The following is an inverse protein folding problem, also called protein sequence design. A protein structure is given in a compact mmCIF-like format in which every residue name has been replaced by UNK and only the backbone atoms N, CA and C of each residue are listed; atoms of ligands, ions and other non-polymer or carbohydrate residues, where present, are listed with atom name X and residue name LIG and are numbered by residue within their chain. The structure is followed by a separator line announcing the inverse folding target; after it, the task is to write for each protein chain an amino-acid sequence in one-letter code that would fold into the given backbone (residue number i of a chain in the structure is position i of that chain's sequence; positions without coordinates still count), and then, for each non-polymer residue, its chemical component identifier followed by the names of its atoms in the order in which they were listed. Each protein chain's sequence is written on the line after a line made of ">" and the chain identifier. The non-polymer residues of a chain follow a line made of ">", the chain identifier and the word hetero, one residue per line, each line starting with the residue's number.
data_IF_654514087410
#
_entry.id   IF_654514087410
#
_cell.length_a   1.000
_cell.length_b   1.000
_cell.length_c   1.000
_cell.angle_alpha   90.00
_cell.angle_beta   90.00
_cell.angle_gamma   90.00
#
_symmetry.space_group_name_H-M   'P 1'
#
loop_
_entity.id
_entity.type
_entity.pdbx_description
1 polymer ?
#
# COMPACT_ATOMS: atom_id res chain seq x y z
N UNK A 1 2.44 -22.19 -21.21
CA UNK A 1 1.59 -21.76 -20.61
C UNK A 1 2.52 -20.62 -19.80
N UNK A 2 1.19 -20.19 -19.80
CA UNK A 2 1.49 -18.43 -19.72
C UNK A 2 1.74 -18.05 -18.18
N UNK A 3 2.92 -17.42 -17.48
CA UNK A 3 2.99 -17.10 -16.10
C UNK A 3 1.92 -16.35 -15.52
N UNK A 4 2.11 -17.11 -14.13
CA UNK A 4 0.60 -16.38 -13.50
C UNK A 4 0.20 -15.20 -12.99
N UNK A 5 1.26 -14.10 -12.92
CA UNK A 5 1.63 -12.95 -13.17
C UNK A 5 1.28 -11.85 -14.07
N UNK A 6 1.32 -12.70 -15.73
CA UNK A 6 1.16 -12.37 -16.76
C UNK A 6 -0.28 -12.43 -17.43
N UNK A 7 -1.25 -13.01 -16.51
CA UNK A 7 -2.58 -12.99 -16.77
C UNK A 7 -3.47 -11.84 -16.18
N UNK A 8 -3.74 -10.87 -17.33
CA UNK A 8 -4.49 -9.96 -16.75
C UNK A 8 -5.83 -9.86 -16.15
N UNK A 9 -6.68 -11.37 -16.19
CA UNK A 9 -7.45 -11.38 -15.83
C UNK A 9 -7.46 -11.75 -14.16
N UNK A 10 -6.59 -12.12 -13.83
CA UNK A 10 -6.40 -12.27 -12.59
C UNK A 10 -6.63 -11.14 -11.53
N UNK A 11 -5.84 -10.16 -12.55
CA UNK A 11 -5.46 -8.77 -11.59
C UNK A 11 -6.89 -7.92 -11.77
N UNK A 12 -8.09 -8.50 -12.93
CA UNK A 12 -9.12 -7.91 -12.87
C UNK A 12 -9.99 -8.51 -11.94
N UNK A 13 -9.93 -9.66 -11.45
CA UNK A 13 -10.71 -10.76 -10.80
C UNK A 13 -10.52 -10.82 -9.19
N UNK A 14 -9.08 -10.76 -8.51
CA UNK A 14 -8.46 -11.06 -7.49
C UNK A 14 -9.16 -9.57 -6.87
N UNK A 15 -9.80 -9.53 -5.76
CA UNK A 15 -9.75 -8.26 -4.83
C UNK A 15 -8.83 -7.36 -4.27
N UNK A 16 -7.43 -7.45 -4.67
CA UNK A 16 -6.60 -6.70 -3.50
C UNK A 16 -6.65 -5.10 -3.51
N UNK A 17 -7.11 -4.57 -4.84
CA UNK A 17 -7.52 -3.55 -4.57
C UNK A 17 -8.87 -2.69 -4.75
N UNK A 18 -10.08 -3.59 -3.58
CA UNK A 18 -11.24 -2.61 -4.06
C UNK A 18 -11.37 -1.85 -3.01
N UNK A 19 -12.56 -1.36 -2.95
CA UNK A 19 -12.99 0.02 -1.97
C UNK A 19 -12.77 -0.29 -0.78
N UNK A 20 -12.95 -1.70 0.00
CA UNK A 20 -12.63 -1.88 1.46
C UNK A 20 -11.12 -2.08 1.64
N UNK A 21 -10.37 -2.48 0.96
CA UNK A 21 -9.06 -2.62 1.26
C UNK A 21 -8.74 -1.52 1.15
N UNK A 22 -9.04 -0.15 0.20
CA UNK A 22 -8.33 1.44 -0.09
C UNK A 22 -9.12 2.04 1.44
N UNK A 23 -10.01 1.94 2.14
CA UNK A 23 -10.69 2.07 2.75
C UNK A 23 -9.63 1.75 4.17
N UNK A 24 -9.19 0.32 4.60
CA UNK A 24 -8.48 0.21 5.47
C UNK A 24 -6.90 0.78 5.51
N UNK A 25 -6.39 1.27 4.67
CA UNK A 25 -5.35 2.02 4.30
C UNK A 25 -4.92 3.15 5.75
N UNK A 26 -5.48 3.87 5.88
CA UNK A 26 -5.18 4.51 6.80
C UNK A 26 -5.18 3.77 8.44
N UNK A 27 -5.53 2.97 8.54
CA UNK A 27 -5.71 2.36 9.99
C UNK A 27 -4.23 1.59 10.16
N UNK A 28 -4.15 0.64 8.83
CA UNK A 28 -3.29 -0.20 8.59
C UNK A 28 -1.55 0.48 8.97
N UNK A 29 -2.12 1.74 8.16
CA UNK A 29 -0.37 2.96 8.28
C UNK A 29 -0.42 2.85 9.49
N UNK A 30 -1.01 3.50 10.29
CA UNK A 30 -1.06 3.79 11.74
C UNK A 30 -0.39 2.77 12.60
N UNK A 31 -1.14 1.48 12.32
CA UNK A 31 -0.94 0.05 13.03
C UNK A 31 1.16 -0.03 12.71
N UNK A 32 1.47 -0.05 11.26
CA UNK A 32 2.58 -0.52 10.77
C UNK A 32 3.75 0.44 11.35
N UNK A 33 3.11 1.88 11.68
CA UNK A 33 3.62 2.77 11.84
C UNK A 33 4.24 2.95 14.03
N UNK A 34 3.13 2.60 14.09
CA UNK A 34 2.90 1.99 15.84
C UNK A 34 3.98 0.83 16.17
N UNK A 35 3.89 0.13 15.20
CA UNK A 35 4.60 -1.47 15.22
C UNK A 35 6.35 -1.41 14.73
N UNK A 36 6.79 -0.51 14.23
CA UNK A 36 8.29 -0.66 13.68
C UNK A 36 9.10 0.51 13.95
N UNK A 37 7.76 1.51 14.91
CA UNK A 37 8.25 2.61 15.39
C UNK A 37 9.08 3.81 14.62
N UNK A 38 8.06 4.16 13.22
CA UNK A 38 8.30 5.00 12.40
C UNK A 38 8.54 6.25 12.97
N UNK A 39 9.39 7.14 12.94
CA UNK A 39 9.71 8.71 13.20
C UNK A 39 9.08 9.58 12.30
N UNK A 40 8.20 10.87 12.22
CA UNK A 40 8.09 11.90 11.16
C UNK A 40 9.50 12.14 10.17
N UNK A 41 9.18 11.85 8.93
CA UNK A 41 10.19 12.09 8.27
C UNK A 41 11.14 10.83 7.80
N UNK A 42 10.82 10.12 8.21
CA UNK A 42 11.93 8.50 8.02
C UNK A 42 11.50 8.01 6.23
N UNK A 43 12.70 7.64 5.95
CA UNK A 43 12.42 7.32 4.37
C UNK A 43 12.02 6.31 4.40
N UNK A 44 11.08 5.22 3.73
CA UNK A 44 10.23 4.43 3.72
C UNK A 44 10.40 3.61 2.04
N UNK A 45 10.97 2.44 2.07
CA UNK A 45 10.47 1.96 0.80
C UNK A 45 9.40 0.47 1.37
N UNK A 46 8.48 1.07 -0.05
CA UNK A 46 7.13 0.06 -0.02
C UNK A 46 7.42 -1.31 -1.09
N UNK A 47 7.57 -2.63 -0.61
CA UNK A 47 7.82 -3.57 -1.88
C UNK A 47 6.42 -4.18 -2.31
N UNK A 48 6.07 -4.36 -3.24
CA UNK A 48 4.97 -5.04 -3.58
C UNK A 48 3.72 -3.99 -3.46
N UNK A 49 3.89 -2.87 -3.55
CA UNK A 49 3.30 -1.49 -3.20
C UNK A 49 1.87 -1.51 -3.97
N UNK A 50 2.23 -2.40 -5.59
CA UNK A 50 0.82 -2.49 -6.42
C UNK A 50 0.14 -0.87 -7.36
N UNK A 51 -1.38 -0.94 -6.37
CA UNK A 51 -1.72 0.85 -6.62
C UNK A 51 -1.47 2.15 -5.52
N UNK A 52 -0.50 1.52 -4.49
CA UNK A 52 0.32 2.34 -3.59
C UNK A 52 -0.55 2.26 -2.65
N UNK A 53 -1.33 1.74 -2.17
CA UNK A 53 -2.57 2.10 -0.91
C UNK A 53 -1.82 2.91 0.37
N UNK A 54 -0.63 1.89 0.72
CA UNK A 54 -0.01 2.60 1.71
C UNK A 54 1.28 3.82 1.92
N UNK A 55 1.59 3.65 1.05
CA UNK A 55 2.78 4.28 0.24
C UNK A 55 2.03 6.02 0.15
N UNK A 56 0.74 6.10 -0.58
CA UNK A 56 0.01 7.29 -0.87
C UNK A 56 -0.59 7.85 0.39
N UNK A 57 -0.95 7.32 1.75
CA UNK A 57 -1.19 7.63 2.66
C UNK A 57 -0.48 9.26 3.21
N UNK A 58 -1.28 10.04 3.59
CA UNK A 58 -0.18 11.56 4.37
C UNK A 58 0.69 11.08 5.22
N UNK A 59 0.17 10.06 5.95
CA UNK A 59 1.14 9.60 7.36
C UNK A 59 2.67 9.54 7.02
N UNK A 60 2.99 8.91 5.37
CA UNK A 60 4.03 8.05 5.21
C UNK A 60 4.32 9.42 3.44
N UNK A 61 3.74 10.15 3.08
CA UNK A 61 3.86 10.78 1.83
C UNK A 61 5.37 12.14 2.56
N UNK A 62 4.95 12.64 3.83
CA UNK A 62 5.88 13.79 4.01
C UNK A 62 4.91 14.66 3.89
N UNK A 63 5.38 16.09 3.83
CA UNK A 63 4.88 17.12 3.70
C UNK A 63 5.92 17.25 2.68
N UNK A 64 5.14 17.24 1.26
CA UNK A 64 5.81 17.53 -0.15
C UNK A 64 5.43 19.30 -0.52
N UNK A 65 6.34 19.85 0.38
CA UNK A 65 6.06 21.10 0.22
C UNK A 65 6.88 22.08 -0.34
#
# INVERSE_FOLDING_TARGET
>A
MTAWHERDDLWETVPLFGPERMEMAPQEVDQIVAMVGLEPGAAVLDLCCGVGRHSLEPRLLGDRR
#
